data_IF_265541192131
#
_entry.id   IF_265541192131
#
_cell.length_a   1.000
_cell.length_b   1.000
_cell.length_c   1.000
_cell.angle_alpha   90.00
_cell.angle_beta   90.00
_cell.angle_gamma   90.00
#
_symmetry.space_group_name_H-M   'P 1'
#
loop_
_entity.id
_entity.type
_entity.pdbx_description
1 polymer ?
#
# COMPACT_ATOMS: atom_id res chain seq x y z
N UNK A 1 -1.34 2.45 -20.09
CA UNK A 1 -2.38 2.27 -19.11
C UNK A 1 -2.55 3.60 -18.02
N UNK A 2 -3.00 3.84 -17.15
CA UNK A 2 -3.50 5.24 -16.43
C UNK A 2 -4.53 4.67 -15.21
N UNK A 3 -3.18 4.77 -13.92
CA UNK A 3 -4.15 4.08 -12.67
C UNK A 3 -5.05 5.35 -12.10
N UNK A 4 -6.18 5.60 -12.20
CA UNK A 4 -7.22 6.40 -11.54
C UNK A 4 -6.73 6.50 -9.96
N UNK A 5 -6.58 5.25 -8.83
CA UNK A 5 -6.59 5.76 -8.22
C UNK A 5 -6.73 4.07 -7.50
N UNK A 6 -5.82 3.81 -5.97
CA UNK A 6 -5.77 2.82 -5.82
C UNK A 6 -5.69 2.70 -4.27
N UNK A 7 -6.22 1.03 -3.88
CA UNK A 7 -6.07 1.27 -2.01
C UNK A 7 -6.08 -0.12 -1.42
N UNK A 8 -5.40 -0.25 -0.62
CA UNK A 8 -5.20 -1.58 0.08
C UNK A 8 -7.06 -2.01 0.74
N UNK A 9 -7.76 -2.88 1.20
CA UNK A 9 -8.61 -3.22 1.71
C UNK A 9 -8.48 -4.39 2.73
N UNK A 10 -9.18 -5.01 3.67
CA UNK A 10 -8.90 -5.78 4.61
C UNK A 10 -8.72 -7.54 3.40
N UNK A 11 -7.30 -7.92 3.28
CA UNK A 11 -6.69 -9.18 2.21
C UNK A 11 -7.14 -8.74 0.97
N UNK A 12 -7.37 -7.02 0.28
CA UNK A 12 -7.24 -7.25 -0.92
C UNK A 12 -6.84 -5.54 -1.33
N UNK A 13 -6.06 -5.71 -2.61
CA UNK A 13 -5.91 -4.63 -3.41
C UNK A 13 -6.96 -4.25 -4.75
N UNK A 14 -7.07 -3.10 -4.49
CA UNK A 14 -8.46 -2.72 -5.39
C UNK A 14 -7.70 -0.95 -6.59
N UNK A 15 -7.48 -1.81 -7.74
CA UNK A 15 -7.35 -0.67 -8.99
C UNK A 15 -8.27 0.10 -9.86
N UNK A 16 -8.76 1.08 -9.74
CA UNK A 16 -9.71 1.83 -10.29
C UNK A 16 -8.74 2.46 -11.44
N UNK A 17 -8.86 2.20 -12.46
CA UNK A 17 -8.48 2.54 -14.00
C UNK A 17 -9.13 3.58 -14.70
N UNK A 18 -7.96 4.44 -15.19
CA UNK A 18 -8.62 5.53 -15.93
C UNK A 18 -8.93 4.91 -17.51
N UNK A 19 -9.97 5.02 -18.00
CA UNK A 19 -10.61 4.95 -19.23
C UNK A 19 -9.73 6.33 -20.44
N UNK A 20 -8.64 5.64 -21.28
CA UNK A 20 -8.12 6.65 -21.70
C UNK A 20 -8.23 7.02 -23.34
N UNK A 21 -9.32 7.28 -23.57
CA UNK A 21 -9.63 7.35 -24.81
C UNK A 21 -10.97 6.30 -25.66
N UNK A 22 -12.20 6.75 -25.65
CA UNK A 22 -13.14 5.80 -26.57
C UNK A 22 -13.33 4.82 -27.50
N UNK A 23 -11.88 5.13 -28.30
CA UNK A 23 -11.66 4.49 -29.30
C UNK A 23 -10.71 3.91 -29.06
N UNK A 24 -9.50 3.35 -27.92
CA UNK A 24 -8.44 2.15 -27.43
C UNK A 24 -10.07 1.18 -26.40
N UNK A 25 -10.13 0.41 -27.47
CA UNK A 25 -11.14 -1.02 -27.79
C UNK A 25 -10.17 -1.82 -26.54
N UNK A 26 -9.84 -2.03 -25.72
CA UNK A 26 -9.13 -2.62 -24.59
C UNK A 26 -10.44 -3.73 -23.89
N UNK A 27 -10.28 -4.68 -24.05
CA UNK A 27 -11.44 -5.58 -23.38
C UNK A 27 -11.29 -5.55 -21.46
N UNK A 28 -9.66 -5.85 -21.27
CA UNK A 28 -9.44 -5.58 -20.14
C UNK A 28 -8.02 -5.55 -19.56
N UNK A 29 -7.18 -6.45 -18.77
CA UNK A 29 -5.86 -6.11 -17.82
C UNK A 29 -5.54 -8.11 -17.63
N UNK A 30 -4.72 -8.20 -17.95
CA UNK A 30 -3.26 -8.98 -17.63
C UNK A 30 -2.77 -8.50 -16.40
N UNK A 31 -3.04 -9.22 -15.11
CA UNK A 31 -1.95 -8.62 -14.31
C UNK A 31 -1.24 -9.88 -13.82
N UNK A 32 0.16 -9.56 -13.79
CA UNK A 32 1.24 -10.09 -13.35
C UNK A 32 1.52 -10.13 -11.45
N UNK A 33 1.39 -11.05 -10.90
CA UNK A 33 1.84 -10.11 -9.66
C UNK A 33 2.60 -11.20 -8.53
N UNK A 34 3.67 -10.75 -7.53
CA UNK A 34 4.69 -11.68 -7.09
C UNK A 34 4.53 -11.12 -5.43
N UNK A 35 4.78 -11.53 -4.33
CA UNK A 35 5.10 -10.95 -3.23
C UNK A 35 6.53 -11.22 -2.45
N UNK A 36 6.64 -10.04 -1.91
CA UNK A 36 8.36 -10.10 -1.49
C UNK A 36 9.07 -10.89 -1.10
N UNK A 37 7.52 -11.66 -0.09
CA UNK A 37 8.18 -12.99 0.79
C UNK A 37 8.33 -14.05 -0.10
N UNK A 38 7.04 -14.58 -0.91
CA UNK A 38 7.06 -15.87 -1.01
C UNK A 38 7.85 -15.87 -2.69
N UNK A 39 7.97 -14.78 -3.69
CA UNK A 39 8.77 -15.13 -4.44
C UNK A 39 7.38 -15.61 -6.02
N UNK A 40 6.58 -15.99 -5.71
CA UNK A 40 5.97 -16.94 -6.45
C UNK A 40 5.02 -15.78 -7.52
N UNK A 41 4.96 -15.83 -8.71
CA UNK A 41 4.13 -15.39 -9.41
C UNK A 41 3.24 -15.88 -10.12
N UNK A 42 2.09 -14.62 -9.83
CA UNK A 42 0.30 -15.09 -10.20
C UNK A 42 -0.03 -14.26 -11.00
N UNK A 43 -0.31 -15.29 -12.20
CA UNK A 43 -1.69 -14.57 -13.62
C UNK A 43 -2.93 -13.99 -13.14
N UNK A 44 -3.11 -13.19 -13.57
CA UNK A 44 -5.03 -12.95 -13.53
C UNK A 44 -5.23 -12.29 -14.70
N UNK A 45 -6.69 -12.55 -15.23
CA UNK A 45 -6.79 -11.69 -16.59
C UNK A 45 -8.41 -11.23 -16.00
N UNK A 46 -8.57 -9.86 -15.94
CA UNK A 46 -9.54 -9.03 -15.50
C UNK A 46 -10.90 -8.92 -16.57
N UNK A 47 -11.94 -9.60 -17.05
CA UNK A 47 -12.48 -8.41 -17.97
C UNK A 47 -13.51 -7.38 -17.63
N UNK A 48 -12.81 -6.49 -17.39
CA UNK A 48 -13.15 -4.81 -17.42
C UNK A 48 -12.03 -4.05 -17.74
N UNK A 49 -12.93 -2.68 -18.03
CA UNK A 49 -11.74 -1.35 -18.36
C UNK A 49 -12.04 -0.77 -17.26
N UNK A 50 -12.56 -0.98 -15.94
CA UNK A 50 -13.00 0.09 -15.24
C UNK A 50 -12.25 -0.01 -13.83
N UNK A 51 -12.55 -1.38 -13.04
CA UNK A 51 -11.54 -1.62 -11.65
C UNK A 51 -11.60 -3.29 -11.65
N UNK A 52 -10.44 -3.53 -11.05
CA UNK A 52 -10.09 -4.95 -10.48
C UNK A 52 -9.77 -5.11 -9.51
N UNK A 53 -9.59 -5.99 -8.43
CA UNK A 53 -9.35 -6.72 -7.50
C UNK A 53 -8.42 -7.79 -7.21
N UNK A 54 -7.01 -8.05 -6.58
CA UNK A 54 -5.92 -8.55 -6.51
C UNK A 54 -5.67 -9.05 -5.15
N UNK A 55 -5.94 -10.58 -4.86
CA UNK A 55 -5.94 -10.66 -3.48
C UNK A 55 -4.48 -10.69 -3.46
N UNK A 56 -4.51 -10.14 -1.50
CA UNK A 56 -2.94 -9.18 -1.46
C UNK A 56 -2.98 -10.32 0.63
N UNK A 57 -2.12 -10.84 1.20
CA UNK A 57 -2.28 -11.35 1.92
C UNK A 57 -0.37 -11.28 2.73
N UNK A 58 -0.47 -11.16 4.08
CA UNK A 58 1.31 -10.91 5.02
C UNK A 58 1.15 -9.25 4.77
N UNK A 59 2.05 -9.32 5.40
CA UNK A 59 3.22 -8.58 5.69
C UNK A 59 4.47 -8.22 4.84
N UNK A 60 3.85 -7.93 3.61
CA UNK A 60 4.94 -7.63 2.39
C UNK A 60 4.17 -6.93 1.80
N UNK A 61 5.39 -6.00 0.39
CA UNK A 61 5.64 -5.94 -0.59
C UNK A 61 4.68 -6.74 -1.68
N UNK A 62 3.90 -5.98 -2.54
CA UNK A 62 3.84 -7.11 -3.84
C UNK A 62 3.93 -6.42 -5.46
N UNK A 63 4.92 -6.81 -6.14
CA UNK A 63 4.94 -6.26 -7.25
C UNK A 63 4.14 -6.70 -8.11
N UNK A 64 3.53 -5.72 -8.76
CA UNK A 64 2.81 -5.67 -9.65
C UNK A 64 2.47 -4.85 -10.46
N UNK A 65 2.48 -6.02 -11.96
CA UNK A 65 2.29 -5.33 -13.76
C UNK A 65 1.40 -5.38 -14.15
N UNK A 66 0.60 -4.67 -14.43
CA UNK A 66 -0.47 -4.51 -15.36
C UNK A 66 -0.37 -3.98 -16.90
N UNK A 67 -1.00 -5.49 -17.55
CA UNK A 67 -1.00 -5.14 -19.18
C UNK A 67 -2.14 -4.93 -19.64
N UNK A 68 -2.90 -3.77 -20.70
CA UNK A 68 -3.74 -4.32 -21.14
C UNK A 68 -4.08 -5.09 -22.50
N UNK A 69 -5.05 -5.46 -22.61
CA UNK A 69 -4.99 -6.46 -23.74
C UNK A 69 -6.52 -6.33 -24.40
N UNK A 70 -6.48 -6.38 -25.65
CA UNK A 70 -7.84 -6.66 -26.52
C UNK A 70 -8.37 -8.25 -27.12
N UNK A 71 -9.53 -8.06 -26.99
CA UNK A 71 -9.55 -9.58 -27.44
C UNK A 71 -10.42 -9.49 -28.99
N UNK A 72 -10.13 -9.83 -30.31
CA UNK A 72 -10.52 -9.75 -31.45
C UNK A 72 -11.39 -11.32 -31.92
N UNK A 73 -12.14 -11.85 -31.68
CA UNK A 73 -12.88 -13.08 -32.03
C UNK A 73 -12.54 -14.28 -31.36
N UNK A 74 -11.82 -15.18 -31.49
CA UNK A 74 -11.33 -15.66 -30.38
C UNK A 74 -9.58 -15.84 -30.19
N UNK A 75 -9.31 -14.54 -30.49
CA UNK A 75 -7.82 -14.03 -30.53
C UNK A 75 -7.49 -13.30 -29.29
N UNK A 76 -7.08 -13.58 -28.65
CA UNK A 76 -6.27 -12.38 -27.39
C UNK A 76 -4.66 -11.52 -27.45
N UNK A 77 -4.90 -10.27 -27.77
CA UNK A 77 -3.72 -9.78 -27.55
C UNK A 77 -3.40 -8.76 -26.55
N UNK A 78 -2.04 -9.62 -25.88
CA UNK A 78 -1.46 -8.52 -24.49
C UNK A 78 -0.38 -7.52 -25.32
N UNK A 79 -0.62 -6.19 -24.08
CA UNK A 79 0.28 -5.15 -24.89
C UNK A 79 1.86 -6.18 -24.18
N UNK A 80 2.91 -5.54 -24.54
CA UNK A 80 4.16 -6.15 -24.62
C UNK A 80 4.58 -4.42 -23.60
N UNK A 81 3.84 -3.81 -23.10
CA UNK A 81 4.56 -2.65 -22.33
C UNK A 81 3.42 -2.58 -20.91
N UNK A 82 3.55 -2.97 -19.34
CA UNK A 82 3.56 -3.13 -18.95
C UNK A 82 3.11 -1.99 -17.97
N UNK A 83 2.19 -1.26 -16.66
CA UNK A 83 2.10 -0.46 -15.68
C UNK A 83 2.81 -0.79 -14.56
N UNK A 84 4.03 -0.46 -13.78
CA UNK A 84 3.99 -1.49 -12.71
C UNK A 84 3.99 -0.73 -11.77
N UNK A 85 3.66 -1.40 -10.46
CA UNK A 85 3.33 -0.48 -8.88
C UNK A 85 3.90 -2.19 -8.14
N UNK A 86 4.33 -1.29 -7.11
CA UNK A 86 4.48 -1.75 -5.76
C UNK A 86 3.49 -1.21 -4.65
N UNK A 87 3.15 -2.31 -3.91
CA UNK A 87 1.71 -2.50 -2.90
C UNK A 87 1.98 -3.28 -2.20
N UNK A 88 1.45 -2.76 -0.76
CA UNK A 88 1.50 -3.53 0.21
C UNK A 88 0.39 -3.14 1.11
N UNK A 89 -0.24 -3.86 2.21
CA UNK A 89 -1.22 -4.20 3.07
C UNK A 89 -1.05 -2.65 4.07
N UNK A 90 -2.42 -1.96 4.71
CA UNK A 90 -2.11 -1.35 5.45
C UNK A 90 -1.21 -2.31 6.78
N UNK A 91 -0.46 -0.80 7.49
CA UNK A 91 0.42 -1.36 9.04
C UNK A 91 -0.34 -1.68 9.86
N UNK A 92 -0.77 -2.75 10.75
CA UNK A 92 -1.37 -2.63 11.88
C UNK A 92 -0.75 -2.27 13.06
N UNK A 93 -0.82 -1.43 14.03
CA UNK A 93 -0.49 -0.79 14.70
C UNK A 93 -0.86 -1.54 16.14
N UNK A 94 -0.04 -1.90 17.28
CA UNK A 94 -0.34 -2.48 18.45
C UNK A 94 0.51 -1.98 19.47
N UNK A 95 -0.27 -1.53 20.70
CA UNK A 95 0.05 -1.50 21.49
C UNK A 95 1.59 -2.21 22.22
N UNK A 96 2.69 -1.51 22.83
CA UNK A 96 3.44 -2.28 23.22
C UNK A 96 4.25 -1.80 24.96
N UNK A 97 3.41 -0.44 25.49
CA UNK A 97 3.65 0.15 26.63
C UNK A 97 3.08 1.32 26.64
N UNK A 98 2.89 2.45 27.53
CA UNK A 98 2.35 3.58 27.85
C UNK A 98 2.69 3.90 29.48
N UNK A 99 3.48 4.77 29.61
CA UNK A 99 3.47 5.60 30.86
C UNK A 99 2.64 6.87 30.87
N UNK A 100 2.55 7.39 31.69
CA UNK A 100 1.80 8.82 32.17
C UNK A 100 2.45 10.30 30.33
N UNK A 101 3.45 9.79 30.05
CA UNK A 101 4.12 10.90 29.04
C UNK A 101 4.68 9.95 28.17
N UNK A 102 4.31 8.79 28.16
CA UNK A 102 4.58 8.28 26.63
C UNK A 102 3.77 6.94 26.56
N UNK A 103 4.49 6.70 25.35
CA UNK A 103 3.39 5.59 24.56
C UNK A 103 3.87 4.94 23.52
N UNK A 104 4.21 3.66 23.85
CA UNK A 104 5.09 2.57 22.79
C UNK A 104 4.37 1.63 21.50
N UNK A 105 4.47 1.86 20.56
CA UNK A 105 3.61 0.82 19.28
C UNK A 105 4.64 -0.02 18.50
N UNK A 106 4.15 -0.85 18.57
CA UNK A 106 4.86 -1.96 17.69
C UNK A 106 4.16 -2.12 16.32
N UNK A 107 4.68 -3.09 14.97
CA UNK A 107 4.01 -3.46 14.09
C UNK A 107 4.82 -4.59 13.75
N UNK A 108 4.66 -5.70 12.93
CA UNK A 108 4.84 -6.60 12.39
C UNK A 108 6.05 -5.99 11.11
N UNK A 109 7.08 -6.67 10.58
CA UNK A 109 8.02 -6.03 10.09
C UNK A 109 7.20 -6.27 8.49
N UNK A 110 7.20 -5.55 7.25
CA UNK A 110 6.93 -6.17 6.11
C UNK A 110 7.90 -6.13 4.95
N UNK A 111 7.90 -7.33 4.56
CA UNK A 111 8.94 -7.98 3.99
C UNK A 111 9.15 -7.27 2.79
N UNK A 112 10.10 -6.89 2.21
CA UNK A 112 10.41 -6.13 1.19
C UNK A 112 10.17 -4.56 1.21
N UNK A 113 10.24 -4.18 2.48
CA UNK A 113 9.71 -2.54 3.24
C UNK A 113 11.51 -2.19 3.17
N UNK A 114 12.24 -1.02 2.80
CA UNK A 114 13.29 -0.45 3.25
C UNK A 114 13.21 -0.11 4.39
N UNK A 115 12.19 1.04 4.73
CA UNK A 115 12.66 1.70 6.28
C UNK A 115 10.75 2.22 6.22
N UNK A 116 10.33 2.63 7.48
CA UNK A 116 9.13 2.83 8.42
C UNK A 116 8.87 4.69 8.03
N UNK A 117 8.36 5.18 8.25
CA UNK A 117 7.81 6.67 7.81
C UNK A 117 6.92 6.98 9.02
N UNK A 118 7.05 7.18 9.82
CA UNK A 118 6.37 7.15 11.26
C UNK A 118 5.48 8.94 11.21
N UNK A 119 4.22 8.68 11.49
CA UNK A 119 3.75 10.10 11.24
C UNK A 119 2.70 10.11 12.74
N UNK A 120 2.81 11.69 13.37
CA UNK A 120 1.90 12.38 14.46
C UNK A 120 0.80 12.91 14.46
N UNK A 121 -0.12 13.06 14.38
CA UNK A 121 -1.29 13.49 14.64
C UNK A 121 -1.00 14.65 16.43
N UNK A 122 -1.01 15.79 16.98
CA UNK A 122 -0.92 15.86 17.84
C UNK A 122 -2.03 16.47 18.50
N UNK A 123 -2.69 16.58 19.61
CA UNK A 123 -3.70 17.52 19.86
C UNK A 123 -3.68 18.77 19.49
N UNK A 124 -5.16 19.12 18.71
CA UNK A 124 -5.75 20.26 18.17
C UNK A 124 -5.05 20.30 16.58
N UNK A 125 -4.38 19.50 16.40
CA UNK A 125 -3.98 19.29 15.16
C UNK A 125 -4.71 18.80 14.34
N UNK A 126 -5.40 19.45 12.76
CA UNK A 126 -5.83 18.41 11.81
C UNK A 126 -4.78 17.60 10.87
N UNK A 127 -3.56 18.14 10.61
CA UNK A 127 -2.72 17.13 9.72
C UNK A 127 -1.66 16.53 11.02
N UNK A 128 -1.24 15.15 10.11
CA UNK A 128 -0.14 14.37 10.80
C UNK A 128 0.81 15.00 10.02
N UNK A 129 2.16 15.17 11.00
CA UNK A 129 3.59 15.82 10.96
C UNK A 129 4.14 13.83 10.58
N UNK A 130 5.34 14.26 9.47
CA UNK A 130 6.26 13.17 9.80
C UNK A 130 7.40 13.73 10.74
N UNK A 131 7.86 12.63 12.08
CA UNK A 131 8.42 12.85 12.91
C UNK A 131 9.96 11.78 12.79
N UNK A 132 10.00 10.47 12.13
CA UNK A 132 10.72 9.82 12.40
C UNK A 132 11.18 9.31 10.82
N UNK A 133 12.04 8.71 10.26
CA UNK A 133 12.49 7.46 9.53
C UNK A 133 12.88 6.48 10.25
N UNK A 134 12.38 4.89 10.29
CA UNK A 134 13.19 4.29 10.75
C UNK A 134 13.52 2.77 10.13
N UNK A 135 14.40 1.69 10.31
CA UNK A 135 14.23 0.74 10.33
C UNK A 135 13.50 -0.26 10.94
N UNK A 136 13.40 0.38 12.15
CA UNK A 136 12.82 -0.37 13.30
C UNK A 136 11.28 -0.85 13.51
N UNK A 137 10.29 -1.63 13.95
CA UNK A 137 9.02 -2.13 13.92
C UNK A 137 9.07 -1.96 15.49
N UNK A 138 9.41 -0.61 16.18
CA UNK A 138 8.83 -0.42 17.22
C UNK A 138 8.85 1.28 16.74
N UNK A 139 8.19 2.11 18.13
CA UNK A 139 8.72 3.52 18.36
C UNK A 139 7.67 4.15 19.66
N UNK A 140 8.81 4.63 20.38
CA UNK A 140 8.10 5.51 21.27
C UNK A 140 7.44 7.03 21.14
N UNK A 141 6.62 7.44 21.26
CA UNK A 141 6.53 8.93 21.39
C UNK A 141 6.53 9.08 23.32
N UNK A 142 7.24 10.22 23.40
CA UNK A 142 7.56 10.96 24.65
C UNK A 142 6.63 12.32 24.68
N UNK A 143 6.94 12.48 26.01
CA UNK A 143 6.36 14.06 25.88
C UNK A 143 5.24 14.19 25.85
N UNK A 144 4.03 13.08 25.99
CA UNK A 144 2.74 12.90 25.85
C UNK A 144 2.16 13.85 27.30
N UNK A 145 0.76 14.92 26.82
CA UNK A 145 0.05 15.15 27.86
C UNK A 145 -0.88 14.33 28.50
N UNK A 146 -0.59 13.89 29.98
CA UNK A 146 -2.16 13.07 30.33
C UNK A 146 -3.56 13.58 29.79
N UNK A 147 -3.99 12.31 29.50
CA UNK A 147 -5.50 12.55 29.16
C UNK A 147 -5.92 13.03 27.75
N UNK A 148 -4.66 12.85 27.02
CA UNK A 148 -5.19 13.72 25.36
C UNK A 148 -4.86 12.45 24.93
N UNK A 149 -5.49 12.94 23.39
CA UNK A 149 -5.55 11.62 22.24
C UNK A 149 -4.27 12.66 21.56
N UNK A 150 -3.77 11.64 20.74
CA UNK A 150 -2.50 11.65 19.73
C UNK A 150 -3.00 10.60 18.88
N UNK A 151 -2.74 10.85 17.44
CA UNK A 151 -2.68 9.84 15.96
C UNK A 151 -1.68 9.40 15.64
N UNK A 152 -1.43 8.20 15.45
CA UNK A 152 0.00 7.84 14.77
C UNK A 152 -0.32 7.21 13.76
N UNK A 153 0.28 7.17 12.69
CA UNK A 153 0.41 6.08 11.55
C UNK A 153 1.82 6.04 11.14
N UNK A 154 1.43 4.67 10.67
CA UNK A 154 3.38 4.30 10.05
C UNK A 154 3.15 3.56 8.77
N UNK A 155 3.83 4.05 7.63
CA UNK A 155 3.85 3.43 6.09
C UNK A 155 5.43 3.26 5.92
N UNK A 156 5.15 1.95 5.61
CA UNK A 156 6.31 0.94 5.02
C UNK A 156 6.63 1.43 3.89
N UNK A 157 8.30 1.77 3.95
CA UNK A 157 8.40 2.43 2.18
C UNK A 157 9.35 1.32 1.53
N UNK A 158 9.12 1.36 -0.19
CA UNK A 158 9.80 0.69 -0.28
C UNK A 158 10.67 1.58 -1.72
N UNK A 159 12.25 1.13 -1.55
CA UNK A 159 12.67 2.44 -2.67
C UNK A 159 12.86 1.30 -4.29
N UNK A 160 12.78 1.58 -5.59
CA UNK A 160 13.32 0.64 -6.47
C UNK A 160 13.53 1.86 -7.52
N UNK A 161 14.54 1.71 -7.55
CA UNK A 161 15.21 2.59 -9.22
C UNK A 161 15.23 3.73 -7.74
N UNK A 162 14.76 5.08 -9.03
CA UNK A 162 14.60 6.10 -7.94
C UNK A 162 13.14 6.39 -7.40
N UNK A 163 12.91 5.68 -7.62
CA UNK A 163 11.35 5.80 -7.11
C UNK A 163 10.96 5.08 -5.30
N UNK A 164 10.14 6.18 -4.79
CA UNK A 164 9.87 5.74 -2.93
C UNK A 164 8.33 5.00 -3.61
N UNK A 165 7.91 3.82 -3.17
CA UNK A 165 6.94 3.19 -2.70
C UNK A 165 6.33 3.30 -1.63
N UNK A 166 5.09 3.37 -1.64
CA UNK A 166 4.77 3.64 0.00
C UNK A 166 3.19 2.33 0.50
N UNK A 167 3.30 1.50 1.35
CA UNK A 167 2.26 1.35 1.95
C UNK A 167 0.75 2.29 1.94
N UNK A 168 -0.52 1.49 2.16
CA UNK A 168 -1.39 2.42 2.77
C UNK A 168 -1.48 2.31 4.05
N UNK A 169 -1.91 3.92 4.89
CA UNK A 169 -2.10 3.69 5.93
C UNK A 169 -3.32 3.68 6.85
N UNK A 170 -3.60 3.63 7.94
CA UNK A 170 -4.39 3.90 9.05
C UNK A 170 -3.85 4.28 10.37
N UNK A 171 -4.83 5.26 10.30
CA UNK A 171 -4.26 6.04 11.99
C UNK A 171 -4.58 5.35 13.19
N UNK A 172 -3.85 4.50 14.15
CA UNK A 172 -4.14 4.61 15.67
C UNK A 172 -4.43 5.97 16.64
N UNK A 173 -5.00 5.47 17.35
CA UNK A 173 -5.26 6.51 18.35
C UNK A 173 -4.69 6.14 19.38
N UNK A 174 -3.86 7.29 20.26
CA UNK A 174 -2.81 6.82 21.41
C UNK A 174 -3.76 7.77 22.55
N UNK A 175 -3.80 7.36 23.39
CA UNK A 175 -4.32 7.66 24.83
C UNK A 175 -3.71 7.16 25.96
#
# INVERSE_FOLDING_TARGET
>A
VKIKSSYASTGRYTFNMQTVNPSNSITGYKVVYQSSAAHKLITKYFNTRYSFTIPISGNTFYQVKIYPYLVLGNKRYVSSTSTDRYISNVITLQKAGNTNSSMSVKWNRTAGADNYSIYIKYPGSSSFKKVKTTTSNFFTLTGMKKNTKYGIKVIANKKVKNKVWHSDSKAYNMS
#
